data_IF_541932093124
#
_entry.id   IF_541932093124
#
_cell.length_a   1.000
_cell.length_b   1.000
_cell.length_c   1.000
_cell.angle_alpha   90.00
_cell.angle_beta   90.00
_cell.angle_gamma   90.00
#
_symmetry.space_group_name_H-M   'P 1'
#
loop_
_entity.id
_entity.type
_entity.pdbx_description
1 polymer ?
#
# COMPACT_ATOMS: atom_id res chain seq x y z
N UNK A 1 -4.62 21.36 -16.97
CA UNK A 1 -4.27 20.47 -16.19
C UNK A 1 -4.51 19.80 -15.29
N UNK A 2 -5.19 20.17 -14.35
CA UNK A 2 -5.68 18.70 -13.43
C UNK A 2 -6.64 17.32 -14.04
N UNK A 3 -7.24 17.54 -15.26
CA UNK A 3 -7.56 16.85 -16.46
C UNK A 3 -6.32 15.20 -16.70
N UNK A 4 -5.02 16.15 -17.21
CA UNK A 4 -4.04 15.77 -17.23
C UNK A 4 -3.31 15.05 -16.46
N UNK A 5 -3.55 15.85 -15.04
CA UNK A 5 -2.48 14.74 -14.04
C UNK A 5 -3.33 13.94 -13.19
N UNK A 6 -4.53 13.52 -13.48
CA UNK A 6 -5.76 12.51 -13.25
C UNK A 6 -5.13 11.53 -13.89
N UNK A 7 -5.07 11.75 -15.36
CA UNK A 7 -4.71 10.78 -16.28
C UNK A 7 -3.10 10.45 -16.41
N UNK A 8 -2.27 11.29 -15.76
CA UNK A 8 -0.92 11.06 -15.58
C UNK A 8 -0.62 9.90 -14.57
N UNK A 9 -2.08 10.44 -13.45
CA UNK A 9 -1.48 9.63 -12.15
C UNK A 9 -2.05 8.22 -12.59
N UNK A 10 -2.68 7.82 -13.24
CA UNK A 10 -3.56 6.34 -13.63
C UNK A 10 -2.18 5.75 -14.30
N UNK A 11 -1.37 6.32 -15.20
CA UNK A 11 -0.52 5.93 -16.07
C UNK A 11 0.59 5.37 -15.16
N UNK A 12 1.47 6.38 -14.46
CA UNK A 12 1.88 6.15 -13.49
C UNK A 12 1.78 5.08 -12.31
N UNK A 13 0.77 5.30 -11.96
CA UNK A 13 0.50 4.17 -11.07
C UNK A 13 0.52 2.68 -11.61
N UNK A 14 0.42 2.70 -12.63
CA UNK A 14 0.32 1.29 -13.30
C UNK A 14 1.91 1.05 -13.66
N UNK A 15 2.75 2.17 -14.14
CA UNK A 15 4.18 1.62 -13.97
C UNK A 15 4.94 1.34 -12.97
N UNK A 16 4.03 2.08 -11.58
CA UNK A 16 4.97 1.83 -10.12
C UNK A 16 4.31 0.60 -9.75
N UNK A 17 2.82 0.03 -10.35
CA UNK A 17 3.01 -1.25 -9.45
C UNK A 17 3.47 -2.18 -10.71
N UNK A 18 3.94 -2.27 -11.92
CA UNK A 18 4.83 -2.96 -12.67
C UNK A 18 5.99 -3.12 -11.68
N UNK A 19 6.56 -2.39 -10.95
CA UNK A 19 8.11 -2.50 -10.20
C UNK A 19 7.62 -3.10 -9.18
N UNK A 20 6.88 -3.46 -8.55
CA UNK A 20 6.49 -4.29 -7.40
C UNK A 20 6.70 -5.89 -8.05
N UNK A 21 7.57 -6.40 -6.88
CA UNK A 21 8.16 -7.26 -7.84
C UNK A 21 6.31 -8.71 -7.64
N UNK A 22 5.37 -8.99 -6.45
CA UNK A 22 4.46 -9.46 -6.29
C UNK A 22 3.19 -9.19 -7.89
N UNK A 23 3.53 -7.52 -8.46
CA UNK A 23 2.70 -7.47 -9.76
C UNK A 23 3.27 -7.79 -11.08
N UNK A 24 4.93 -7.81 -10.92
CA UNK A 24 5.52 -7.69 -11.82
C UNK A 24 4.89 -8.23 -12.68
N UNK A 25 4.48 -10.06 -13.19
CA UNK A 25 4.20 -10.90 -13.65
C UNK A 25 2.72 -10.28 -14.11
N UNK A 26 2.25 -9.71 -13.40
CA UNK A 26 0.18 -9.53 -14.33
C UNK A 26 0.49 -8.62 -15.59
N UNK A 27 -0.72 -9.64 -16.04
CA UNK A 27 -0.71 -8.77 -17.67
C UNK A 27 -1.36 -7.37 -17.25
N UNK A 28 -1.22 -6.72 -18.36
CA UNK A 28 -1.53 -4.65 -17.92
C UNK A 28 -3.07 -4.84 -17.76
N UNK A 29 -3.87 -5.83 -18.40
CA UNK A 29 -5.65 -5.55 -17.82
C UNK A 29 -5.90 -5.92 -16.47
N UNK A 30 -5.16 -6.41 -15.79
CA UNK A 30 -4.71 -6.69 -14.30
C UNK A 30 -4.20 -5.70 -13.68
N UNK A 31 -2.95 -4.81 -13.79
CA UNK A 31 -2.35 -3.83 -13.50
C UNK A 31 -2.98 -2.70 -13.56
N UNK A 32 -4.03 -2.20 -14.73
CA UNK A 32 -5.21 -1.47 -14.99
C UNK A 32 -5.99 -1.47 -13.58
N UNK A 33 -6.59 -2.59 -13.69
CA UNK A 33 -7.55 -3.18 -12.84
C UNK A 33 -7.43 -2.35 -11.01
N UNK A 34 -6.13 -3.08 -10.95
CA UNK A 34 -5.63 -2.83 -9.38
C UNK A 34 -5.17 -0.94 -9.31
N UNK A 35 -4.65 -0.56 -10.93
CA UNK A 35 -4.65 1.08 -10.70
C UNK A 35 -5.49 1.70 -10.09
N UNK A 36 -7.06 1.28 -10.86
CA UNK A 36 -8.50 2.03 -10.36
C UNK A 36 -8.59 1.83 -8.96
N UNK A 37 -8.47 0.54 -9.07
CA UNK A 37 -9.06 0.38 -7.20
C UNK A 37 -8.24 0.70 -5.98
N UNK A 38 -7.22 0.79 -6.72
CA UNK A 38 -5.80 1.14 -5.62
C UNK A 38 -6.37 3.04 -5.39
N UNK A 39 -6.15 3.33 -3.91
CA UNK A 39 -6.39 4.56 -3.52
C UNK A 39 -4.74 5.33 -3.12
N UNK A 40 -4.27 6.61 -4.13
CA UNK A 40 -3.11 7.17 -3.79
C UNK A 40 -2.63 7.76 -2.90
N UNK A 41 -1.78 7.82 -1.53
CA UNK A 41 -2.04 8.50 -0.65
C UNK A 41 -0.25 9.39 -0.69
N UNK A 42 -0.23 10.99 -0.45
CA UNK A 42 1.07 11.56 -0.48
C UNK A 42 1.22 11.51 0.95
N UNK A 43 2.26 11.54 1.54
CA UNK A 43 2.39 11.49 2.78
C UNK A 43 3.73 11.93 3.08
N UNK A 44 3.66 13.23 4.04
CA UNK A 44 4.95 14.64 4.29
C UNK A 44 5.60 13.13 5.41
N UNK A 45 6.75 13.83 5.59
CA UNK A 45 7.78 12.96 6.68
C UNK A 45 6.84 13.71 8.00
N UNK A 46 6.65 12.66 8.90
CA UNK A 46 6.49 12.73 9.97
C UNK A 46 4.82 12.41 10.11
N UNK A 47 4.11 12.58 8.78
CA UNK A 47 2.70 11.73 8.94
C UNK A 47 2.50 10.51 9.24
N UNK A 48 1.36 10.19 10.04
CA UNK A 48 1.34 9.05 10.29
C UNK A 48 -0.28 8.02 9.86
N UNK A 49 0.06 7.33 8.99
CA UNK A 49 -0.90 6.99 7.98
C UNK A 49 -1.88 5.81 8.46
N UNK A 50 -1.30 4.72 9.26
CA UNK A 50 -1.73 3.73 10.59
C UNK A 50 -1.44 3.81 11.45
N UNK A 51 -2.49 3.71 12.17
CA UNK A 51 -2.20 3.82 13.87
C UNK A 51 -2.70 2.74 14.86
N UNK A 52 -1.53 2.33 15.69
CA UNK A 52 -1.63 0.82 16.54
C UNK A 52 -3.23 0.70 17.07
N UNK A 53 -4.24 -0.60 16.92
CA UNK A 53 -5.25 -0.54 17.22
C UNK A 53 -6.19 -0.35 16.32
N UNK A 54 -5.82 0.20 15.46
CA UNK A 54 -6.99 0.66 14.08
C UNK A 54 -7.49 -0.70 13.34
N UNK A 55 -8.59 -0.62 12.68
CA UNK A 55 -9.00 -1.80 12.14
C UNK A 55 -7.87 -1.81 10.95
N UNK A 56 -7.85 -3.18 10.73
CA UNK A 56 -6.91 -3.61 9.69
C UNK A 56 -7.54 -3.88 8.14
N UNK A 57 -7.88 -2.69 7.44
CA UNK A 57 -8.91 -2.54 6.72
C UNK A 57 -7.88 -2.66 5.04
N UNK A 58 -6.61 -2.37 4.82
CA UNK A 58 -5.80 -1.81 3.74
C UNK A 58 -4.86 -2.63 3.78
N UNK A 59 -4.48 -3.25 2.63
CA UNK A 59 -3.16 -3.54 1.66
C UNK A 59 -2.80 -2.38 1.20
N UNK A 60 -1.44 -2.21 1.57
CA UNK A 60 -0.95 -0.82 1.27
C UNK A 60 0.60 -1.38 0.76
N UNK A 61 1.17 -0.61 -0.42
CA UNK A 61 2.39 -0.98 -1.26
C UNK A 61 2.71 0.50 -1.29
N UNK A 62 4.03 0.45 -0.91
CA UNK A 62 4.98 1.35 -1.00
C UNK A 62 5.48 1.22 -2.13
N UNK A 63 5.01 2.99 -2.81
CA UNK A 63 5.73 3.81 -4.31
C UNK A 63 7.34 4.18 -4.53
N UNK A 64 6.45 5.06 -3.34
CA UNK A 64 8.31 5.84 -3.41
C UNK A 64 8.42 6.49 -1.65
N UNK A 65 9.70 6.51 -1.68
CA UNK A 65 10.31 6.47 0.14
C UNK A 65 10.10 6.04 0.60
N UNK A 66 9.90 5.80 2.19
CA UNK A 66 10.19 4.64 3.27
C UNK A 66 9.35 5.50 4.44
N UNK A 67 8.68 4.37 4.80
CA UNK A 67 8.27 3.86 6.05
C UNK A 67 8.13 3.97 7.21
N UNK A 68 7.81 3.95 8.64
CA UNK A 68 8.40 3.34 9.78
C UNK A 68 7.64 2.09 10.79
N UNK A 69 7.46 1.56 10.87
CA UNK A 69 6.63 0.96 11.80
C UNK A 69 7.19 0.26 13.11
N UNK A 70 6.72 1.33 14.11
CA UNK A 70 6.63 1.50 15.47
C UNK A 70 5.61 0.08 16.55
N UNK A 71 6.52 -1.03 16.24
CA UNK A 71 5.10 -2.12 17.16
C UNK A 71 4.55 -1.33 18.55
N UNK A 72 3.44 -2.04 18.98
CA UNK A 72 3.31 -1.55 20.40
C UNK A 72 3.65 -2.49 21.42
N UNK A 73 3.87 -1.60 22.47
CA UNK A 73 4.90 -2.34 23.47
C UNK A 73 5.85 -1.04 23.91
N UNK A 74 6.08 0.13 23.51
CA UNK A 74 6.95 1.03 23.49
C UNK A 74 7.91 1.13 23.08
N UNK A 75 8.74 2.03 23.38
CA UNK A 75 10.01 2.48 22.73
C UNK A 75 10.97 1.87 22.47
N UNK A 76 10.67 0.46 23.60
CA UNK A 76 11.57 -0.48 23.27
C UNK A 76 11.40 -1.79 22.03
N UNK A 77 10.30 -1.51 21.31
CA UNK A 77 9.72 -2.15 20.94
C UNK A 77 10.31 -2.34 19.29
N UNK A 78 10.29 -3.15 18.53
CA UNK A 78 10.93 -3.45 17.19
C UNK A 78 10.18 -2.51 16.40
N UNK A 79 11.23 -1.81 15.52
CA UNK A 79 10.71 -0.73 14.32
C UNK A 79 11.00 -1.62 13.41
N UNK A 80 9.90 -1.49 12.26
CA UNK A 80 10.24 -1.95 10.91
C UNK A 80 10.45 -1.36 10.07
N UNK A 81 11.30 -1.12 9.06
CA UNK A 81 11.55 0.21 7.99
C UNK A 81 10.79 -0.57 6.69
N UNK A 82 9.75 0.12 5.62
CA UNK A 82 9.38 -0.31 4.46
C UNK A 82 9.85 0.65 3.64
N UNK A 83 10.58 -0.06 2.35
CA UNK A 83 10.81 1.26 0.93
C UNK A 83 10.06 1.00 -0.09
N UNK A 84 10.20 1.38 -1.05
CA UNK A 84 9.40 1.68 -1.96
C UNK A 84 9.52 0.47 -2.95
N UNK A 85 8.60 -0.17 -3.26
CA UNK A 85 8.61 -1.50 -3.40
C UNK A 85 7.96 -3.07 -3.15
N UNK A 86 7.74 -2.26 -1.85
CA UNK A 86 7.33 -3.14 -0.26
C UNK A 86 6.09 -3.37 -0.20
N UNK A 87 5.13 -4.52 0.24
CA UNK A 87 4.38 -4.40 0.81
C UNK A 87 3.77 -4.45 1.69
N UNK A 88 3.14 -3.72 2.45
CA UNK A 88 2.71 -4.25 3.82
C UNK A 88 1.03 -3.56 4.29
N UNK A 89 0.89 -3.72 5.71
CA UNK A 89 -0.85 -3.16 5.98
C UNK A 89 -1.64 -5.35 6.20
N UNK A 90 -2.69 -5.01 5.62
CA UNK A 90 -3.35 -6.21 5.63
C UNK A 90 -3.13 -7.21 4.00
N UNK A 91 -2.95 -8.38 4.64
CA UNK A 91 -2.64 -9.43 3.45
C UNK A 91 -3.61 -9.85 3.02
N UNK A 92 -4.19 -10.44 1.76
CA UNK A 92 -5.15 -11.21 1.87
C UNK A 92 -5.67 -12.83 2.62
N UNK A 93 -4.54 -13.04 2.48
CA UNK A 93 -4.64 -14.45 3.64
C UNK A 93 -4.49 -14.37 5.11
N UNK A 94 -3.91 -12.70 5.35
CA UNK A 94 -4.17 -12.22 7.09
C UNK A 94 -4.71 -12.46 7.75
N UNK A 95 -4.79 -13.15 9.08
CA UNK A 95 -5.93 -13.00 10.12
C UNK A 95 -6.17 -11.54 10.92
N UNK A 96 -5.30 -10.98 10.37
CA UNK A 96 -5.20 -9.49 10.99
C UNK A 96 -6.69 -9.06 11.29
N UNK A 97 -6.89 -8.22 12.35
CA UNK A 97 -7.98 -7.80 12.52
C UNK A 97 -7.36 -6.20 13.39
N UNK A 98 -6.28 -5.82 14.02
CA UNK A 98 -5.84 -4.70 13.84
C UNK A 98 -4.44 -4.33 13.77
N UNK A 99 -4.00 -2.84 13.76
CA UNK A 99 -3.09 -2.97 12.97
C UNK A 99 -2.23 -2.99 14.49
N UNK A 100 -0.78 -3.69 14.08
CA UNK A 100 -0.12 -4.00 15.70
C UNK A 100 0.90 -3.21 16.00
N UNK A 101 0.81 -1.87 15.33
CA UNK A 101 1.56 -0.92 15.33
C UNK A 101 1.37 0.42 14.78
N UNK A 102 2.16 1.50 14.84
CA UNK A 102 2.08 2.75 14.59
C UNK A 102 3.39 2.97 13.10
N UNK A 103 2.36 3.18 12.29
CA UNK A 103 3.64 3.81 10.87
C UNK A 103 3.16 5.22 10.59
N UNK A 104 4.57 6.05 10.01
CA UNK A 104 4.82 7.24 10.11
C UNK A 104 6.44 6.93 8.40
N UNK A 105 5.30 7.88 7.98
CA UNK A 105 6.50 8.97 6.77
C UNK A 105 7.59 8.80 7.05
N UNK A 106 8.71 8.80 6.79
CA UNK A 106 9.97 8.98 7.60
C UNK A 106 10.68 10.18 6.04
N UNK A 107 10.16 9.86 4.83
CA UNK A 107 10.59 10.78 4.10
C UNK A 107 9.22 11.17 3.36
N UNK A 108 9.03 12.46 2.15
CA UNK A 108 8.02 12.34 1.41
C UNK A 108 7.92 11.06 0.77
N UNK A 109 6.51 10.49 1.05
CA UNK A 109 6.50 8.79 0.58
C UNK A 109 4.93 9.14 -0.40
N UNK A 110 4.90 8.21 -1.12
CA UNK A 110 3.79 7.53 -1.80
C UNK A 110 3.26 6.13 -2.05
N UNK A 111 2.31 6.45 -1.19
CA UNK A 111 1.54 4.75 -0.72
C UNK A 111 0.27 4.74 -1.61
N UNK A 112 0.21 3.01 -1.90
CA UNK A 112 -1.46 2.71 -2.70
C UNK A 112 -1.93 1.91 -1.67
N UNK A 113 -3.08 1.94 -1.43
CA UNK A 113 -3.86 1.17 -0.56
C UNK A 113 -5.37 0.82 -1.44
N UNK A 114 -5.43 -0.76 -0.74
CA UNK A 114 -6.66 -1.26 -1.26
C UNK A 114 -7.36 -2.11 -0.28
N UNK A 115 -8.60 -1.58 -0.07
CA UNK A 115 -9.45 -1.90 1.12
C UNK A 115 -9.85 -3.24 0.50
N UNK A 116 -10.06 -4.20 2.02
CA UNK A 116 -10.39 -5.48 2.27
C UNK A 116 -11.28 -6.01 1.70
N UNK A 117 -12.62 -4.94 1.32
CA UNK A 117 -13.70 -5.53 0.90
C UNK A 117 -13.54 -6.08 -0.65
N UNK A 118 -12.42 -5.19 -1.53
CA UNK A 118 -12.07 -5.79 -2.86
C UNK A 118 -11.08 -6.74 -3.14
N UNK A 119 -10.69 -7.66 -1.69
CA UNK A 119 -9.68 -9.35 -1.86
C UNK A 119 -10.20 -10.02 -2.59
N UNK A 120 -11.50 -10.54 -2.27
CA UNK A 120 -12.38 -11.65 -3.07
C UNK A 120 -12.59 -11.23 -4.40
N UNK A 121 -12.61 -9.88 -4.99
CA UNK A 121 -12.83 -9.87 -6.67
C UNK A 121 -11.04 -9.95 -7.29
N UNK A 122 -10.54 -9.71 -6.32
CA UNK A 122 -8.81 -9.54 -6.70
C UNK A 122 -8.03 -10.64 -6.85
N UNK A 123 -8.78 -11.82 -5.67
CA UNK A 123 -8.13 -13.26 -5.79
C UNK A 123 -9.17 -13.69 -6.62
N UNK A 124 -10.11 -13.58 -7.50
CA UNK A 124 -11.15 -14.13 -8.81
C UNK A 124 -10.07 -14.04 -9.63
N UNK A 125 -10.08 -12.67 -10.06
CA UNK A 125 -9.61 -12.42 -11.37
C UNK A 125 -7.77 -12.44 -11.22
N UNK A 126 -7.38 -12.61 -10.19
CA UNK A 126 -5.58 -12.55 -10.13
C UNK A 126 -5.61 -13.68 -9.14
N UNK A 127 -5.80 -15.13 -9.04
CA UNK A 127 -5.51 -16.07 -8.39
C UNK A 127 -4.11 -16.14 -8.04
N UNK A 128 -3.11 -15.64 -9.02
CA UNK A 128 -1.68 -15.97 -8.42
C UNK A 128 -1.02 -14.86 -7.24
N UNK A 129 -2.19 -14.05 -6.89
CA UNK A 129 -1.41 -13.58 -5.90
C UNK A 129 -1.77 -13.77 -4.16
#
# INVERSE_FOLDING_TARGET
MAEDSASETGKSLIDDLRKIEVFSDLPEEHLAWLAEKFEEIRLQPGEIFVRDGDPADWLIVILEGEIRLQRSGGPDSPVFRANAGQVTGLLPYSRLTQYGGTGRAVLPTRIARLHKSLFPEMLQRMPQL
#
